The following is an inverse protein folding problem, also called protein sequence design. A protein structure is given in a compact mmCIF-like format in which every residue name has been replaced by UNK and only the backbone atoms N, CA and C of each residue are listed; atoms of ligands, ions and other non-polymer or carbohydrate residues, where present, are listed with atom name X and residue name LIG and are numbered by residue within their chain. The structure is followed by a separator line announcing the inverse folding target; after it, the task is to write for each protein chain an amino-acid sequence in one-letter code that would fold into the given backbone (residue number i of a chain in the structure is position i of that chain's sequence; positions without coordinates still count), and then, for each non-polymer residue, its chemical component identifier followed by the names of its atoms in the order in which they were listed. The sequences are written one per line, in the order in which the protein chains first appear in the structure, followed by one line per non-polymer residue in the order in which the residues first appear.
data_IF_588852634174
#
_entry.id   IF_588852634174
#
_cell.length_a   1.000
_cell.length_b   1.000
_cell.length_c   1.000
_cell.angle_alpha   90.00
_cell.angle_beta   90.00
_cell.angle_gamma   90.00
#
_symmetry.space_group_name_H-M   'P 1'
#
loop_
_entity.id
_entity.type
_entity.pdbx_description
1 polymer ?
#
# COMPACT_ATOMS: atom_id res chain seq x y z
N UNK A 1 21.10 12.76 -0.11
CA UNK A 1 21.26 14.45 -1.25
C UNK A 1 19.98 14.80 -1.10
N UNK A 2 19.16 15.53 -0.39
CA UNK A 2 18.23 16.35 -0.19
C UNK A 2 17.81 17.55 -1.37
N UNK A 3 16.86 17.30 -2.51
CA UNK A 3 16.52 18.34 -2.79
C UNK A 3 14.64 18.93 -1.96
N UNK A 4 15.00 19.66 -1.39
CA UNK A 4 13.64 20.30 -0.97
C UNK A 4 12.88 21.14 -1.73
N UNK A 5 11.66 21.27 -2.31
CA UNK A 5 11.23 22.20 -2.87
C UNK A 5 10.27 22.38 -1.95
N UNK A 6 10.09 23.61 -1.77
CA UNK A 6 8.98 24.52 -1.24
C UNK A 6 8.13 24.94 -2.06
N UNK A 7 6.86 25.52 -2.73
CA UNK A 7 6.41 26.84 -3.00
C UNK A 7 5.36 27.79 -2.31
N UNK A 8 5.20 28.85 -1.65
CA UNK A 8 4.46 29.27 -1.11
C UNK A 8 3.45 29.86 -2.09
N UNK A 9 2.33 29.69 -2.07
CA UNK A 9 1.28 30.15 -2.78
C UNK A 9 1.31 31.52 -1.89
N UNK A 10 0.69 33.27 -2.56
CA UNK A 10 0.44 34.07 -1.74
C UNK A 10 -1.21 34.63 -2.05
N UNK A 11 -1.63 34.94 -1.29
CA UNK A 11 -2.71 35.48 -1.22
C UNK A 11 -3.36 36.72 -1.68
N UNK A 12 -3.56 37.55 -2.71
CA UNK A 12 -4.80 38.83 -3.18
C UNK A 12 -5.64 38.83 -3.03
N UNK A 13 -6.27 39.72 -2.33
CA UNK A 13 -8.00 40.08 -1.77
C UNK A 13 -8.23 41.34 -3.50
N UNK A 14 -9.62 41.31 -3.56
CA UNK A 14 -9.96 42.90 -4.37
C UNK A 14 -11.00 42.27 -5.46
N UNK A 15 -12.16 42.81 -5.94
CA UNK A 15 -12.77 43.55 -5.49
C UNK A 15 -14.37 43.67 -5.87
N UNK A 16 -15.08 44.24 -5.25
CA UNK A 16 -16.70 44.24 -5.58
C UNK A 16 -16.84 45.30 -6.76
N UNK A 17 -18.10 44.76 -7.35
CA UNK A 17 -18.64 45.80 -8.16
C UNK A 17 -20.09 45.41 -8.76
N UNK A 18 -20.82 45.83 -8.21
CA UNK A 18 -22.50 45.43 -8.75
C UNK A 18 -22.92 46.65 -9.98
N UNK A 19 -23.71 45.42 -10.73
CA UNK A 19 -24.56 46.57 -11.82
C UNK A 19 -25.38 45.71 -12.45
N UNK A 20 -26.65 46.04 -12.06
CA UNK A 20 -28.16 45.20 -12.51
C UNK A 20 -28.04 45.06 -13.92
N UNK A 21 -29.57 44.50 -14.33
CA UNK A 21 -30.49 44.19 -14.80
C UNK A 21 -30.25 43.45 -16.34
N UNK A 22 -31.71 42.42 -16.40
CA UNK A 22 -32.50 41.35 -17.17
C UNK A 22 -31.76 41.35 -18.37
N UNK A 23 -31.88 40.01 -18.47
CA UNK A 23 -32.70 39.16 -19.85
C UNK A 23 -32.75 37.93 -19.92
N UNK A 24 -34.09 37.26 -19.71
CA UNK A 24 -34.38 35.98 -19.68
C UNK A 24 -34.11 35.63 -21.53
N UNK A 25 -32.75 34.62 -21.79
CA UNK A 25 -32.82 34.30 -23.02
C UNK A 25 -32.36 32.81 -22.48
N UNK A 26 -33.17 31.52 -23.37
CA UNK A 26 -32.73 30.23 -22.77
C UNK A 26 -31.42 30.13 -22.90
N UNK A 27 -30.11 30.02 -22.21
CA UNK A 27 -29.22 29.33 -22.47
C UNK A 27 -29.05 28.11 -22.08
N UNK A 28 -29.16 27.20 -22.88
CA UNK A 28 -28.43 26.08 -22.81
C UNK A 28 -27.45 26.40 -22.45
N UNK A 29 -26.84 26.17 -21.17
CA UNK A 29 -25.72 25.99 -20.76
C UNK A 29 -24.69 24.96 -21.03
N UNK A 30 -23.31 25.74 -21.35
CA UNK A 30 -22.07 24.67 -21.71
C UNK A 30 -22.25 23.20 -21.25
N UNK A 31 -23.12 22.45 -22.11
CA UNK A 31 -23.03 21.20 -21.35
C UNK A 31 -21.12 20.81 -21.38
N UNK A 32 -20.31 20.79 -20.07
CA UNK A 32 -19.03 21.22 -20.29
C UNK A 32 -18.96 19.35 -19.99
N UNK A 33 -18.18 19.14 -21.31
CA UNK A 33 -17.74 17.91 -21.51
C UNK A 33 -17.26 17.45 -20.66
N UNK A 34 -17.76 16.12 -20.44
CA UNK A 34 -16.75 15.63 -19.14
C UNK A 34 -15.23 14.94 -19.66
N UNK A 35 -14.07 16.04 -18.98
CA UNK A 35 -13.01 15.45 -19.35
C UNK A 35 -12.73 14.19 -18.95
N UNK A 36 -12.91 13.13 -20.02
CA UNK A 36 -12.57 11.72 -19.84
C UNK A 36 -11.16 11.66 -20.47
N UNK A 37 -10.11 11.01 -19.57
CA UNK A 37 -9.00 10.78 -20.05
C UNK A 37 -8.89 9.21 -20.19
N UNK A 38 -8.32 8.51 -21.49
CA UNK A 38 -8.34 7.24 -21.37
C UNK A 38 -6.69 6.97 -21.67
N UNK A 39 -6.23 5.85 -20.95
CA UNK A 39 -4.73 6.07 -20.61
C UNK A 39 -4.55 4.14 -20.97
N UNK A 40 -3.73 4.07 -22.15
CA UNK A 40 -3.06 2.72 -21.88
C UNK A 40 -2.00 2.38 -20.87
N UNK A 41 -2.14 1.42 -20.32
CA UNK A 41 -1.27 0.66 -19.17
C UNK A 41 -0.54 -0.28 -19.79
N UNK A 42 0.95 -0.37 -19.87
CA UNK A 42 1.82 -1.08 -20.07
C UNK A 42 2.52 -2.52 -19.36
N UNK A 43 2.82 -3.45 -19.60
CA UNK A 43 3.16 -4.34 -18.31
C UNK A 43 4.85 -3.91 -18.28
N UNK A 44 4.75 -3.58 -16.78
CA UNK A 44 6.04 -3.66 -16.97
C UNK A 44 7.09 -4.63 -15.24
N UNK A 45 7.84 -5.53 -15.39
CA UNK A 45 8.38 -6.41 -14.86
C UNK A 45 9.09 -5.79 -13.93
N UNK A 46 9.46 -6.00 -12.80
CA UNK A 46 10.29 -5.08 -12.21
C UNK A 46 11.82 -6.25 -11.72
N UNK A 47 12.88 -5.27 -12.00
CA UNK A 47 14.53 -6.02 -11.25
C UNK A 47 14.35 -6.59 -9.52
N UNK A 48 14.21 -5.67 -9.42
CA UNK A 48 14.20 -5.44 -8.10
C UNK A 48 12.73 -4.89 -7.44
N UNK A 49 11.89 -5.25 -6.32
CA UNK A 49 10.68 -5.13 -5.61
C UNK A 49 11.13 -4.29 -4.00
N UNK A 50 10.67 -2.82 -4.72
CA UNK A 50 10.84 -2.10 -3.81
C UNK A 50 9.07 -1.26 -3.38
N UNK A 51 8.16 -1.84 -4.27
CA UNK A 51 6.84 -1.37 -3.50
C UNK A 51 6.45 -1.89 -2.36
N UNK A 52 6.01 -1.25 -1.48
CA UNK A 52 5.61 -1.32 -0.15
C UNK A 52 4.04 -1.78 -0.38
N UNK A 53 3.46 -2.72 -0.02
CA UNK A 53 1.95 -3.33 -0.41
C UNK A 53 0.95 -3.47 0.84
N UNK A 54 -0.26 -2.77 0.87
CA UNK A 54 -0.76 -2.67 1.66
C UNK A 54 -1.32 -3.72 2.64
N UNK A 55 -1.88 -4.83 1.66
CA UNK A 55 -1.54 -6.77 2.38
C UNK A 55 -0.73 -7.35 1.50
N UNK A 56 0.42 -7.62 1.72
CA UNK A 56 1.17 -8.13 1.35
C UNK A 56 1.30 -10.06 1.58
N UNK A 57 1.43 -10.75 0.79
CA UNK A 57 1.44 -12.03 1.00
C UNK A 57 2.28 -13.13 0.15
N UNK A 58 2.77 -14.06 0.28
CA UNK A 58 3.84 -14.88 -0.58
C UNK A 58 2.49 -16.18 -0.77
N UNK A 59 2.35 -16.49 -2.01
CA UNK A 59 1.75 -18.15 -2.23
C UNK A 59 2.21 -18.83 -2.65
N UNK A 60 1.80 -20.52 -2.03
CA UNK A 60 2.77 -21.46 -1.77
C UNK A 60 3.07 -21.89 -3.16
N UNK A 61 3.81 -22.39 -3.88
CA UNK A 61 4.42 -23.01 -5.46
C UNK A 61 4.08 -24.66 -5.17
N UNK A 62 2.78 -24.95 -5.32
CA UNK A 62 2.14 -26.33 -5.03
C UNK A 62 2.24 -26.88 -6.49
N UNK A 63 1.09 -27.10 -7.51
CA UNK A 63 1.58 -27.40 -8.76
C UNK A 63 1.53 -26.81 -10.09
N UNK A 64 1.69 -25.17 -9.38
CA UNK A 64 1.84 -24.63 -10.32
C UNK A 64 1.45 -23.30 -10.05
N UNK A 65 1.60 -21.86 -11.00
CA UNK A 65 1.41 -20.37 -10.95
C UNK A 65 0.07 -20.40 -11.23
N UNK A 66 -0.71 -19.95 -11.29
CA UNK A 66 -2.63 -19.99 -11.39
C UNK A 66 -2.53 -18.80 -12.04
N UNK A 67 -1.95 -18.37 -13.44
CA UNK A 67 -2.17 -17.53 -14.38
C UNK A 67 -2.39 -17.83 -15.72
N UNK A 68 -3.64 -17.67 -15.61
CA UNK A 68 -4.85 -18.23 -16.98
C UNK A 68 -3.96 -17.92 -18.38
N UNK A 69 -3.61 -19.11 -18.92
CA UNK A 69 -3.44 -19.21 -20.66
C UNK A 69 -4.10 -19.68 -21.86
N UNK A 70 -3.37 -19.52 -22.76
CA UNK A 70 -4.24 -19.99 -24.09
C UNK A 70 -4.30 -21.54 -24.20
N UNK A 71 -3.58 -22.51 -23.30
CA UNK A 71 -3.24 -23.59 -23.28
C UNK A 71 -3.73 -24.14 -21.56
N UNK A 72 -4.07 -23.38 -20.99
CA UNK A 72 -4.31 -23.72 -19.48
C UNK A 72 -4.46 -23.03 -18.43
N UNK A 73 -4.98 -23.26 -17.29
CA UNK A 73 -5.11 -22.45 -16.16
C UNK A 73 -3.93 -21.87 -15.11
N UNK A 74 -2.91 -22.54 -15.48
CA UNK A 74 -1.35 -22.28 -14.87
C UNK A 74 -0.42 -22.74 -15.37
N UNK A 75 0.68 -22.29 -14.87
CA UNK A 75 2.32 -22.59 -15.36
C UNK A 75 2.88 -23.95 -14.76
N UNK A 76 3.27 -24.78 -15.03
CA UNK A 76 3.70 -25.85 -14.42
C UNK A 76 4.78 -25.96 -13.70
N UNK A 77 5.16 -26.68 -12.66
CA UNK A 77 5.81 -26.39 -11.70
C UNK A 77 6.59 -27.70 -11.03
N UNK A 78 7.99 -27.99 -10.64
CA UNK A 78 8.15 -29.38 -10.41
C UNK A 78 9.18 -29.25 -9.17
N UNK A 79 9.32 -29.62 -8.04
CA UNK A 79 10.16 -29.48 -7.19
C UNK A 79 11.03 -30.66 -7.21
N UNK A 80 13.00 -30.25 -7.60
CA UNK A 80 13.37 -31.33 -8.29
C UNK A 80 14.33 -31.27 -7.08
N UNK A 81 14.54 -32.04 -5.58
CA UNK A 81 15.30 -31.50 -4.42
C UNK A 81 15.13 -30.13 -4.00
N UNK A 82 16.35 -29.52 -4.32
CA UNK A 82 16.66 -28.11 -3.33
C UNK A 82 15.67 -27.08 -4.44
N UNK A 83 15.98 -27.68 -5.91
CA UNK A 83 15.78 -26.64 -7.16
C UNK A 83 14.21 -26.86 -7.85
N UNK A 84 13.94 -26.17 -8.34
CA UNK A 84 12.47 -26.01 -9.10
C UNK A 84 12.36 -25.30 -10.56
N UNK A 85 12.03 -26.62 -10.91
CA UNK A 85 11.78 -26.73 -12.45
C UNK A 85 10.16 -26.13 -12.86
N UNK A 86 10.22 -25.08 -14.12
CA UNK A 86 9.46 -24.44 -14.33
C UNK A 86 9.29 -24.99 -15.96
N UNK A 87 7.92 -24.47 -16.49
CA UNK A 87 7.50 -24.14 -17.39
C UNK A 87 6.67 -22.98 -17.45
N UNK A 88 7.91 -21.82 -18.52
CA UNK A 88 7.78 -20.50 -18.25
C UNK A 88 6.73 -20.02 -19.56
N UNK A 89 6.34 -20.86 -20.49
CA UNK A 89 5.84 -20.52 -21.63
C UNK A 89 3.97 -21.24 -21.54
N UNK A 90 3.78 -22.15 -20.81
CA UNK A 90 2.83 -22.51 -20.53
C UNK A 90 2.27 -23.60 -21.94
N UNK A 91 3.48 -24.40 -22.48
CA UNK A 91 3.69 -25.78 -23.04
C UNK A 91 3.51 -26.75 -22.11
N UNK A 92 3.43 -26.88 -21.23
CA UNK A 92 3.62 -27.97 -20.64
C UNK A 92 4.93 -28.76 -20.09
N UNK A 93 5.60 -28.18 -21.16
CA UNK A 93 7.44 -28.76 -20.71
C UNK A 93 8.03 -27.67 -19.51
N UNK A 94 8.67 -28.62 -19.06
CA UNK A 94 9.46 -27.96 -17.91
C UNK A 94 10.87 -27.30 -17.90
N UNK A 95 10.97 -26.02 -19.02
CA UNK A 95 11.87 -25.67 -19.62
C UNK A 95 13.24 -24.90 -19.27
N UNK A 96 12.60 -24.32 -17.86
CA UNK A 96 13.71 -23.72 -16.66
C UNK A 96 14.11 -24.58 -15.08
N UNK A 97 15.31 -24.40 -15.00
CA UNK A 97 15.81 -24.97 -13.53
C UNK A 97 15.92 -23.60 -12.71
N UNK A 98 15.41 -23.44 -11.61
CA UNK A 98 16.03 -22.37 -10.64
C UNK A 98 16.69 -23.37 -9.43
N UNK A 99 17.87 -22.89 -9.26
CA UNK A 99 18.97 -22.79 -7.93
C UNK A 99 18.58 -21.94 -6.90
N UNK A 100 18.23 -22.54 -5.49
CA UNK A 100 18.06 -21.37 -4.43
C UNK A 100 19.95 -20.66 -4.34
N UNK A 101 19.75 -19.73 -4.68
CA UNK A 101 20.78 -18.52 -4.25
C UNK A 101 20.26 -18.30 -2.87
N UNK A 102 20.84 -18.92 -1.39
CA UNK A 102 20.66 -18.62 -0.36
C UNK A 102 21.18 -17.07 0.30
N UNK A 103 20.69 -16.43 0.66
CA UNK A 103 21.36 -15.22 1.32
C UNK A 103 22.06 -16.11 2.74
N UNK A 104 23.23 -15.85 2.56
CA UNK A 104 24.02 -16.46 4.29
C UNK A 104 23.43 -15.08 5.43
N UNK A 105 22.72 -14.13 5.42
CA UNK A 105 22.40 -13.69 6.51
C UNK A 105 20.82 -14.17 7.00
N UNK A 106 19.80 -13.80 5.81
CA UNK A 106 18.65 -14.28 6.27
C UNK A 106 18.15 -15.65 5.85
N UNK A 107 19.30 -16.66 4.92
CA UNK A 107 18.23 -17.86 4.62
C UNK A 107 17.51 -17.90 3.92
N UNK A 108 17.39 -16.31 3.25
CA UNK A 108 16.16 -16.49 1.82
C UNK A 108 16.99 -16.53 0.79
N UNK A 109 16.07 -17.82 -0.21
CA UNK A 109 16.80 -17.37 -1.44
C UNK A 109 15.81 -16.56 -2.32
N UNK A 110 15.83 -15.37 -2.99
CA UNK A 110 15.21 -15.03 -4.31
C UNK A 110 15.38 -15.13 -5.68
N UNK A 111 14.86 -15.72 -6.35
CA UNK A 111 15.09 -15.30 -7.88
C UNK A 111 13.51 -14.76 -8.46
N UNK A 112 13.94 -14.37 -9.81
CA UNK A 112 12.74 -13.66 -10.51
C UNK A 112 12.77 -14.68 -11.85
N UNK A 113 11.59 -15.13 -12.04
CA UNK A 113 11.13 -15.67 -13.34
C UNK A 113 10.15 -14.61 -14.36
N UNK A 114 10.35 -14.34 -15.62
CA UNK A 114 9.10 -14.05 -16.44
C UNK A 114 8.15 -15.16 -17.26
N UNK A 115 7.02 -15.40 -16.79
CA UNK A 115 6.29 -15.94 -17.65
C UNK A 115 5.35 -15.63 -19.07
N UNK A 116 5.69 -16.24 -19.99
CA UNK A 116 5.36 -15.55 -21.27
C UNK A 116 4.15 -16.79 -21.43
N UNK A 117 3.14 -16.15 -22.69
CA UNK A 117 2.46 -16.83 -22.86
C UNK A 117 1.20 -15.73 -24.35
N UNK A 118 0.65 -16.53 -24.49
CA UNK A 118 -0.99 -15.87 -25.37
C UNK A 118 -1.97 -16.37 -24.28
N UNK A 119 -3.17 -14.98 -23.68
CA UNK A 119 -4.27 -15.18 -23.22
C UNK A 119 -5.33 -16.20 -24.15
N UNK A 120 -6.28 -16.49 -23.90
CA UNK A 120 -7.59 -16.95 -24.34
C UNK A 120 -7.95 -16.61 -25.49
N UNK A 121 -7.78 -15.30 -25.66
CA UNK A 121 -7.90 -14.45 -26.93
C UNK A 121 -7.35 -14.25 -28.21
N UNK A 122 -5.90 -14.66 -27.48
CA UNK A 122 -5.06 -14.67 -28.42
C UNK A 122 -3.79 -13.57 -28.13
N UNK A 123 -4.07 -12.63 -26.95
CA UNK A 123 -2.81 -11.74 -27.03
C UNK A 123 -1.69 -12.09 -26.38
N UNK A 124 -0.35 -11.82 -26.76
CA UNK A 124 0.57 -12.02 -26.36
C UNK A 124 0.48 -11.41 -25.12
N UNK A 125 0.92 -11.97 -23.90
CA UNK A 125 1.58 -11.61 -22.67
C UNK A 125 2.73 -11.98 -22.00
N UNK A 126 3.70 -11.14 -20.73
CA UNK A 126 4.16 -11.71 -20.09
C UNK A 126 3.90 -11.35 -18.56
N UNK A 127 4.35 -12.31 -17.74
CA UNK A 127 3.82 -12.08 -16.35
C UNK A 127 5.25 -12.34 -15.43
N UNK A 128 5.80 -11.46 -14.76
CA UNK A 128 7.27 -11.45 -13.54
C UNK A 128 6.73 -12.21 -12.20
N UNK A 129 6.89 -13.32 -11.78
CA UNK A 129 6.77 -13.50 -10.33
C UNK A 129 8.18 -13.25 -9.55
N UNK A 130 8.20 -13.52 -8.64
CA UNK A 130 8.99 -13.38 -7.58
C UNK A 130 9.35 -14.30 -7.28
N UNK A 131 10.24 -15.19 -6.67
CA UNK A 131 10.08 -16.64 -6.14
C UNK A 131 11.08 -16.18 -4.62
N UNK A 132 10.74 -16.99 -3.60
CA UNK A 132 11.46 -17.52 -2.88
C UNK A 132 11.21 -18.67 -2.18
N UNK A 133 12.44 -19.52 -1.50
CA UNK A 133 12.52 -20.54 -0.64
C UNK A 133 13.00 -20.47 0.82
N UNK A 134 12.29 -21.09 1.74
CA UNK A 134 12.64 -20.99 3.01
C UNK A 134 12.61 -22.26 3.75
N UNK A 135 12.16 -22.55 5.15
CA UNK A 135 12.07 -23.90 5.77
C UNK A 135 10.48 -24.46 5.33
N UNK A 136 9.80 -23.38 4.90
CA UNK A 136 8.14 -24.18 4.55
C UNK A 136 8.67 -24.44 3.40
N UNK A 137 9.17 -24.05 2.10
CA UNK A 137 9.27 -24.85 1.13
C UNK A 137 9.28 -23.68 -0.22
N UNK A 138 8.81 -23.96 -0.98
CA UNK A 138 8.98 -22.49 -2.24
C UNK A 138 8.05 -21.60 -2.53
N UNK A 139 7.93 -20.95 -2.55
CA UNK A 139 6.75 -19.68 -2.25
C UNK A 139 7.39 -18.47 -3.50
N UNK A 140 6.02 -18.10 -4.13
CA UNK A 140 5.78 -16.90 -4.96
C UNK A 140 5.42 -15.74 -4.72
N UNK A 141 5.48 -14.58 -5.01
CA UNK A 141 4.70 -13.38 -5.52
C UNK A 141 4.58 -12.72 -6.68
N UNK A 142 3.31 -11.88 -6.85
CA UNK A 142 3.83 -11.06 -8.17
C UNK A 142 5.25 -10.03 -8.43
N UNK A 143 5.51 -10.16 -9.74
CA UNK A 143 6.82 -9.47 -9.55
C UNK A 143 6.69 -7.88 -10.62
N UNK A 144 5.39 -7.82 -11.18
CA UNK A 144 5.41 -6.25 -11.90
C UNK A 144 4.07 -5.81 -12.08
N UNK A 145 3.56 -4.76 -12.13
CA UNK A 145 2.54 -3.99 -12.57
C UNK A 145 2.18 -3.91 -13.83
N UNK A 146 1.13 -3.17 -14.26
CA UNK A 146 0.40 -2.31 -15.66
C UNK A 146 0.80 -0.88 -14.97
N UNK A 147 1.43 -0.44 -15.85
CA UNK A 147 1.87 1.04 -15.75
C UNK A 147 1.52 1.62 -16.69
N UNK A 148 1.00 3.22 -16.31
CA UNK A 148 0.86 4.09 -17.36
C UNK A 148 1.15 5.50 -16.39
N UNK A 149 0.32 6.33 -17.73
CA UNK A 149 0.19 8.11 -16.99
C UNK A 149 -0.82 9.01 -16.92
N UNK A 150 -1.40 9.38 -15.98
CA UNK A 150 -2.13 10.23 -16.14
C UNK A 150 -1.82 11.69 -16.03
N UNK A 151 -3.09 12.61 -17.06
CA UNK A 151 -2.43 13.72 -17.21
C UNK A 151 -2.67 14.81 -15.92
N UNK A 152 -1.42 15.39 -15.79
CA UNK A 152 -1.89 16.59 -14.51
C UNK A 152 -1.23 17.57 -14.64
N UNK A 153 -2.04 18.77 -13.85
CA UNK A 153 -1.56 20.26 -14.52
C UNK A 153 -0.43 20.77 -14.08
N UNK A 154 0.30 20.02 -13.75
CA UNK A 154 2.17 20.10 -13.31
C UNK A 154 2.95 19.44 -14.34
N UNK A 155 2.41 18.18 -14.61
CA UNK A 155 3.03 16.90 -15.27
C UNK A 155 2.20 15.66 -15.46
N UNK A 156 3.35 14.65 -15.95
CA UNK A 156 2.67 13.42 -15.84
C UNK A 156 2.67 12.90 -14.51
N UNK A 157 1.36 12.55 -14.17
CA UNK A 157 1.62 11.55 -12.74
C UNK A 157 1.35 10.48 -13.21
N UNK A 158 2.39 9.33 -13.09
CA UNK A 158 2.66 7.77 -12.89
C UNK A 158 1.47 7.03 -12.09
N UNK A 159 0.88 5.73 -12.87
CA UNK A 159 0.15 5.39 -12.30
C UNK A 159 0.34 4.14 -12.66
N UNK A 160 0.81 3.14 -11.00
CA UNK A 160 0.92 1.50 -11.21
C UNK A 160 -0.39 0.68 -10.81
N UNK A 161 -0.48 -0.40 -11.54
CA UNK A 161 -1.68 -1.55 -10.69
C UNK A 161 -1.29 -2.94 -10.81
N UNK A 162 -0.85 -3.27 -9.51
CA UNK A 162 -0.66 -4.61 -9.17
C UNK A 162 -1.45 -5.80 -8.80
N UNK A 163 -1.34 -6.51 -9.67
CA UNK A 163 -2.09 -8.14 -9.17
C UNK A 163 -1.65 -8.51 -7.87
N UNK A 164 -2.34 -7.95 -6.98
CA UNK A 164 -1.70 -8.68 -5.58
C UNK A 164 -2.61 -9.93 -5.15
N UNK A 165 -3.68 -10.64 -5.42
CA UNK A 165 -4.00 -11.86 -5.39
C UNK A 165 -3.54 -12.58 -6.20
N UNK A 166 -2.33 -12.46 -6.91
CA UNK A 166 -2.05 -13.06 -8.19
C UNK A 166 -2.44 -14.21 -8.99
N UNK A 167 -3.70 -13.49 -9.48
CA UNK A 167 -4.73 -14.37 -10.51
C UNK A 167 -4.43 -13.89 -11.87
N UNK A 168 -3.47 -13.21 -12.12
CA UNK A 168 -3.24 -12.60 -13.50
C UNK A 168 -4.18 -11.47 -14.09
N UNK A 169 -5.70 -11.21 -13.07
CA UNK A 169 -6.41 -10.01 -13.64
C UNK A 169 -5.58 -8.77 -12.70
N UNK A 170 -5.72 -7.49 -13.60
CA UNK A 170 -5.13 -6.24 -12.84
C UNK A 170 -6.08 -5.32 -12.52
N UNK A 171 -8.04 -5.45 -12.62
CA UNK A 171 -9.03 -4.90 -12.38
C UNK A 171 -9.68 -5.04 -10.58
N UNK A 172 -9.17 -5.84 -10.34
CA UNK A 172 -9.82 -6.70 -8.86
C UNK A 172 -9.67 -5.33 -7.91
N UNK A 173 -11.23 -4.53 -7.67
CA UNK A 173 -11.33 -3.33 -6.71
C UNK A 173 -10.66 -4.07 -5.51
N UNK A 174 -10.57 -3.05 -4.84
CA UNK A 174 -10.58 -3.64 -2.92
C UNK A 174 -9.29 -4.90 -3.01
N UNK A 175 -8.94 -5.44 -3.99
CA UNK A 175 -8.39 -6.76 -3.49
C UNK A 175 -6.97 -6.49 -4.14
N UNK A 176 -6.70 -6.12 -5.65
CA UNK A 176 -5.75 -5.45 -6.07
C UNK A 176 -5.20 -4.07 -5.53
N UNK A 177 -3.72 -3.81 -6.19
CA UNK A 177 -3.19 -2.67 -5.47
C UNK A 177 -3.02 -1.22 -6.31
N UNK A 178 -2.63 -0.20 -6.46
CA UNK A 178 -2.17 0.55 -6.79
C UNK A 178 -1.26 2.03 -6.05
N UNK A 179 -0.32 2.11 -7.25
CA UNK A 179 0.52 3.57 -6.71
C UNK A 179 -0.20 4.55 -8.07
N UNK A 180 -0.66 5.43 -6.95
CA UNK A 180 -0.84 6.86 -7.86
C UNK A 180 0.60 7.82 -7.42
N UNK A 181 1.56 8.13 -8.19
CA UNK A 181 2.64 9.33 -7.85
C UNK A 181 3.74 7.99 -8.27
N UNK A 182 4.88 8.94 -7.37
CA UNK A 182 6.12 8.94 -7.84
C UNK A 182 7.26 7.47 -6.59
N UNK A 183 5.91 7.72 -5.49
CA UNK A 183 6.09 6.76 -4.17
C UNK A 183 6.06 5.56 -4.31
N UNK A 184 6.66 4.49 -3.06
CA UNK A 184 6.63 3.30 -3.57
C UNK A 184 5.32 2.66 -2.28
N UNK A 185 4.43 3.19 -1.60
CA UNK A 185 3.47 2.78 -0.92
C UNK A 185 2.01 3.23 -2.02
N UNK A 186 2.02 1.35 -1.72
CA UNK A 186 0.39 1.27 -2.51
C UNK A 186 -0.77 1.24 -1.64
N UNK A 187 -1.64 1.56 -1.99
CA UNK A 187 -2.77 1.29 -1.68
C UNK A 187 -3.97 0.16 -2.55
N UNK A 188 -4.94 -0.35 -1.51
CA UNK A 188 -5.73 -1.03 -2.39
C UNK A 188 -6.51 -0.52 -3.64
N UNK A 189 -6.68 -1.44 -4.90
CA UNK A 189 -6.91 -0.85 -6.03
C UNK A 189 -8.08 0.18 -5.84
N UNK A 190 -8.70 0.94 -5.86
CA UNK A 190 -9.54 1.99 -5.77
C UNK A 190 -10.63 2.36 -6.89
N UNK A 191 -12.06 2.59 -7.13
CA UNK A 191 -12.40 3.26 -8.19
C UNK A 191 -12.41 4.88 -7.56
N UNK A 192 -12.00 5.35 -7.12
CA UNK A 192 -11.35 7.09 -6.87
C UNK A 192 -9.93 6.72 -6.36
N UNK A 193 -9.32 7.97 -7.17
CA UNK A 193 -7.82 8.81 -7.06
C UNK A 193 -7.69 9.95 -6.75
N UNK A 194 -6.72 10.62 -6.01
CA UNK A 194 -6.41 11.69 -6.07
C UNK A 194 -5.25 11.93 -6.77
N UNK A 195 -6.22 13.18 -7.61
CA UNK A 195 -4.50 13.37 -9.08
C UNK A 195 -5.25 14.86 -8.50
N UNK A 196 -3.38 15.87 -8.68
CA UNK A 196 -3.48 17.22 -8.47
C UNK A 196 -4.73 17.59 -7.35
N UNK A 197 -4.53 17.11 -6.58
CA UNK A 197 -5.30 17.43 -5.15
C UNK A 197 -7.04 17.22 -5.53
N UNK A 198 -7.34 16.76 -6.65
CA UNK A 198 -8.63 16.89 -7.16
C UNK A 198 -9.06 14.91 -7.35
N UNK A 199 -10.15 15.05 -6.41
CA UNK A 199 -10.96 13.53 -6.54
C UNK A 199 -11.40 13.40 -7.70
N UNK A 200 -11.08 12.19 -8.77
CA UNK A 200 -11.31 11.72 -9.78
C UNK A 200 -11.83 9.96 -9.63
N UNK A 201 -12.63 9.76 -10.59
CA UNK A 201 -12.96 8.31 -10.71
C UNK A 201 -12.22 7.84 -11.47
N UNK A 202 -11.78 6.81 -11.49
CA UNK A 202 -11.34 5.68 -12.43
C UNK A 202 -11.99 4.57 -13.13
N UNK A 203 -11.90 3.88 -14.03
CA UNK A 203 -12.67 2.27 -14.41
C UNK A 203 -11.48 1.95 -15.06
N UNK A 204 -11.66 0.15 -14.89
CA UNK A 204 -10.54 0.08 -15.82
C UNK A 204 -11.18 -0.91 -16.54
N UNK A 205 -10.49 -1.76 -17.71
CA UNK A 205 -11.25 -2.34 -18.66
C UNK A 205 -10.87 -3.88 -18.16
N UNK A 206 -11.80 -5.23 -18.61
CA UNK A 206 -11.36 -6.12 -17.99
C UNK A 206 -10.20 -7.01 -18.09
N UNK A 207 -9.20 -6.88 -19.56
CA UNK A 207 -8.24 -6.70 -19.43
C UNK A 207 -6.94 -6.19 -18.78
N UNK A 208 -7.40 -5.57 -17.68
CA UNK A 208 -6.66 -4.13 -16.99
C UNK A 208 -5.41 -3.33 -17.69
N UNK A 209 -5.37 -3.38 -18.96
CA UNK A 209 -4.50 -2.52 -20.21
C UNK A 209 -5.54 -1.20 -20.24
N UNK A 210 -6.62 -0.47 -19.44
CA UNK A 210 -6.67 0.48 -20.17
C UNK A 210 -7.15 1.12 -18.71
N UNK A 211 -7.40 2.23 -18.33
CA UNK A 211 -7.97 2.95 -17.55
C UNK A 211 -8.76 4.41 -18.02
N UNK A 212 -10.08 4.83 -17.79
CA UNK A 212 -10.29 5.89 -17.93
C UNK A 212 -10.57 6.81 -16.83
N UNK A 213 -10.29 8.19 -16.49
CA UNK A 213 -10.11 8.87 -15.61
C UNK A 213 -11.75 10.10 -16.02
N UNK A 214 -12.06 10.17 -14.56
CA UNK A 214 -13.41 11.49 -14.78
C UNK A 214 -13.52 12.04 -13.65
N UNK A 215 -14.14 13.19 -13.35
CA UNK A 215 -14.24 13.65 -12.51
C UNK A 215 -15.47 13.09 -11.09
N UNK A 216 -15.10 13.14 -10.39
CA UNK A 216 -16.02 12.60 -8.92
C UNK A 216 -16.85 13.36 -8.64
N UNK A 217 -17.90 12.97 -8.55
CA UNK A 217 -18.94 13.65 -8.42
C UNK A 217 -20.20 13.34 -7.32
N UNK A 218 -19.85 12.39 -6.73
CA UNK A 218 -20.82 11.43 -5.59
C UNK A 218 -20.31 12.97 -4.28
N UNK A 219 -21.09 12.66 -2.88
CA UNK A 219 -20.35 13.23 -2.22
C UNK A 219 -18.70 13.18 -1.66
N UNK A 220 -18.21 14.10 -0.94
CA UNK A 220 -16.71 14.35 -0.48
C UNK A 220 -16.51 14.47 1.29
N UNK A 221 -15.48 14.17 1.36
CA UNK A 221 -15.15 14.85 2.68
C UNK A 221 -13.86 15.11 3.17
N UNK A 222 -13.08 16.19 4.31
CA UNK A 222 -11.81 16.59 3.92
C UNK A 222 -11.42 15.54 5.68
N UNK A 223 -10.81 14.84 5.00
CA UNK A 223 -10.19 14.17 6.00
C UNK A 223 -8.92 14.16 6.28
N UNK A 224 -8.61 14.16 7.85
CA UNK A 224 -6.49 14.22 7.99
C UNK A 224 -6.50 13.28 8.96
N UNK A 225 -5.30 12.97 8.86
CA UNK A 225 -4.32 11.30 9.55
C UNK A 225 -3.01 12.01 9.90
N UNK A 226 -2.31 13.27 9.56
CA UNK A 226 -1.56 13.81 9.33
C UNK A 226 -1.01 14.66 10.20
N UNK A 227 -1.68 15.96 10.60
CA UNK A 227 -2.05 16.86 11.48
C UNK A 227 -1.81 16.33 13.15
N UNK A 228 -2.57 15.79 13.07
CA UNK A 228 -2.88 14.74 14.60
C UNK A 228 -2.26 13.44 15.07
N UNK A 229 -0.94 13.20 13.74
CA UNK A 229 -0.81 12.23 14.40
C UNK A 229 0.69 12.25 15.16
N UNK A 230 0.46 11.61 16.49
CA UNK A 230 1.64 11.82 17.84
C UNK A 230 2.62 10.89 17.54
N UNK A 231 3.99 11.13 16.88
CA UNK A 231 5.17 10.32 16.63
C UNK A 231 6.36 11.12 16.31
N UNK A 232 7.69 11.05 16.77
CA UNK A 232 8.76 11.29 16.96
C UNK A 232 9.08 11.23 15.42
N UNK A 233 8.91 10.27 14.80
CA UNK A 233 8.77 9.85 13.37
C UNK A 233 8.43 10.76 12.25
N UNK A 234 8.64 10.84 11.25
CA UNK A 234 7.70 10.72 9.96
C UNK A 234 6.59 9.89 9.72
N UNK A 235 5.83 10.50 9.37
CA UNK A 235 4.35 9.17 8.40
C UNK A 235 4.77 8.88 7.27
N UNK A 236 5.32 7.65 6.75
CA UNK A 236 5.66 7.39 5.87
C UNK A 236 4.44 6.61 5.47
N UNK A 237 3.83 6.52 5.59
CA UNK A 237 2.47 5.80 5.02
C UNK A 237 1.57 5.38 6.02
N UNK A 238 0.10 5.87 5.64
CA UNK A 238 -1.26 5.82 6.73
C UNK A 238 -2.11 5.67 5.45
N UNK A 239 -2.47 4.61 5.59
CA UNK A 239 -3.97 3.36 4.37
C UNK A 239 -4.80 3.53 4.97
N UNK A 240 -6.26 3.55 4.21
CA UNK A 240 -7.65 3.64 5.06
C UNK A 240 -7.91 2.61 3.82
N UNK A 241 -9.22 2.02 4.12
CA UNK A 241 -9.79 1.63 2.85
C UNK A 241 -11.21 1.75 3.11
N UNK A 242 -12.05 2.09 2.80
CA UNK A 242 -13.88 1.80 2.65
C UNK A 242 -14.20 0.72 3.10
N UNK A 243 -15.54 0.59 3.82
CA UNK A 243 -15.63 -0.72 4.25
C UNK A 243 -16.53 -1.08 3.19
N UNK A 244 -17.06 -0.70 1.80
CA UNK A 244 -17.42 -1.65 1.05
C UNK A 244 -16.54 -2.58 0.03
N UNK A 245 -14.54 -1.95 0.67
CA UNK A 245 -13.65 -1.89 -0.47
C UNK A 245 -13.30 -1.13 -1.43
N UNK A 246 -13.80 -0.15 -2.08
CA UNK A 246 -13.94 0.05 -3.56
C UNK A 246 -13.12 1.19 -3.36
N UNK A 247 -12.92 1.89 -2.18
CA UNK A 247 -12.01 3.27 -1.83
C UNK A 247 -10.84 3.05 -1.11
N UNK A 248 -9.92 3.65 -1.26
CA UNK A 248 -8.48 3.38 -0.54
C UNK A 248 -7.16 4.25 -0.94
N UNK A 249 -6.24 4.96 0.15
CA UNK A 249 -5.89 6.09 0.28
C UNK A 249 -4.71 5.99 0.91
N UNK A 250 -3.80 6.27 0.90
CA UNK A 250 -2.74 7.08 1.71
C UNK A 250 -2.49 8.31 1.73
N UNK A 251 -2.50 8.91 3.20
CA UNK A 251 -2.52 10.07 3.69
C UNK A 251 -0.93 10.32 4.31
N UNK A 252 0.25 8.78 3.80
CA UNK A 252 1.80 9.16 3.99
C UNK A 252 2.00 10.73 3.68
N UNK A 253 3.25 11.63 4.00
CA UNK A 253 3.75 12.43 2.76
C UNK A 253 2.81 13.56 2.47
N UNK A 254 1.46 13.31 3.32
CA UNK A 254 0.24 14.71 2.68
C UNK A 254 0.69 15.51 3.55
N UNK A 255 0.46 17.12 3.46
CA UNK A 255 0.90 17.95 3.90
C UNK A 255 -0.60 18.76 4.41
N UNK A 256 -1.58 17.90 4.53
CA UNK A 256 -2.88 18.13 5.55
C UNK A 256 -4.10 17.27 4.62
N UNK A 257 -5.49 17.58 5.03
CA UNK A 257 -6.27 17.05 5.11
C UNK A 257 -6.60 16.84 2.86
N UNK A 258 -6.91 15.35 2.96
CA UNK A 258 -7.42 15.14 1.77
C UNK A 258 -8.77 15.03 1.57
N UNK A 259 -9.10 15.83 -0.10
CA UNK A 259 -10.69 15.42 -0.17
C UNK A 259 -11.14 13.51 -0.88
N UNK A 260 -11.79 13.02 0.14
CA UNK A 260 -11.72 11.40 -0.32
C UNK A 260 -13.30 11.55 -0.69
N UNK A 261 -13.70 10.42 -0.76
CA UNK A 261 -15.68 10.19 -0.43
C UNK A 261 -16.15 9.76 0.50
N UNK A 262 -16.96 10.24 1.19
CA UNK A 262 -17.41 10.56 2.37
C UNK A 262 -18.14 8.79 2.24
N UNK A 263 -18.26 8.34 3.58
CA UNK A 263 -18.23 7.19 3.68
C UNK A 263 -18.12 6.20 5.02
N UNK A 264 -18.06 4.91 5.47
CA UNK A 264 -17.42 4.38 6.35
C UNK A 264 -16.43 3.97 5.56
N UNK A 265 -14.61 3.80 6.98
CA UNK A 265 -13.58 3.43 6.64
C UNK A 265 -13.23 2.57 7.79
N UNK A 266 -12.05 2.43 7.43
CA UNK A 266 -11.06 1.16 8.00
C UNK A 266 -9.65 1.60 7.85
N UNK A 267 -8.51 2.02 8.94
CA UNK A 267 -7.28 1.85 8.44
C UNK A 267 -6.66 0.80 8.70
N UNK A 268 -5.96 0.47 7.61
CA UNK A 268 -5.18 -1.28 7.37
C UNK A 268 -4.00 -1.11 7.56
N UNK A 269 -3.39 -0.05 7.77
CA UNK A 269 -1.61 -0.67 7.18
C UNK A 269 -1.27 0.90 7.04
N UNK A 270 0.08 1.16 7.79
CA UNK A 270 1.04 2.29 7.84
C UNK A 270 2.28 2.37 7.89
N UNK A 271 3.07 3.19 7.73
CA UNK A 271 4.43 2.90 8.46
C UNK A 271 5.12 4.32 9.27
N UNK A 272 5.72 3.96 10.08
CA UNK A 272 6.93 5.43 10.64
C UNK A 272 7.90 5.18 10.73
N UNK A 273 8.82 6.70 10.17
CA UNK A 273 10.25 6.61 9.56
C UNK A 273 11.03 7.50 10.58
N UNK A 274 11.84 7.00 11.32
CA UNK A 274 13.25 8.09 11.76
C UNK A 274 14.46 7.27 12.09
N UNK A 275 15.37 8.61 10.71
CA UNK A 275 16.66 7.65 10.39
C UNK A 275 16.65 6.61 9.68
N UNK A 276 17.22 5.64 10.08
CA UNK A 276 17.13 4.93 9.89
C UNK A 276 16.28 3.61 10.35
N UNK A 277 15.48 4.25 11.49
CA UNK A 277 14.36 3.09 12.14
C UNK A 277 13.66 3.48 11.11
N UNK A 278 12.59 2.33 11.19
CA UNK A 278 10.91 1.86 10.39
C UNK A 278 10.31 1.10 11.63
N UNK A 279 9.38 1.40 12.06
CA UNK A 279 7.79 0.59 11.98
C UNK A 279 7.13 0.42 11.58
N UNK A 280 6.27 -0.68 11.41
CA UNK A 280 5.03 -1.47 10.76
C UNK A 280 3.80 -0.48 11.93
N UNK A 281 2.81 -0.19 11.25
CA UNK A 281 1.14 0.17 11.95
C UNK A 281 0.42 -0.42 11.08
N UNK A 282 -0.13 -1.55 11.82
CA UNK A 282 -1.62 -2.40 11.55
C UNK A 282 -2.93 -1.84 12.27
N UNK A 283 -4.08 -2.42 11.78
CA UNK A 283 -5.30 -2.08 12.21
C UNK A 283 -5.36 -2.15 13.92
N UNK A 284 -4.73 -3.49 14.52
CA UNK A 284 -4.85 -3.80 16.08
C UNK A 284 -6.32 -3.52 16.37
N UNK A 285 -6.41 -2.84 17.05
CA UNK A 285 -7.50 -2.49 17.77
C UNK A 285 -9.12 -1.81 17.28
N UNK A 286 -7.88 -0.88 16.19
CA UNK A 286 -8.91 0.35 15.91
C UNK A 286 -10.09 0.47 15.02
N UNK A 287 -11.00 0.88 15.21
CA UNK A 287 -12.63 0.86 15.04
C UNK A 287 -12.73 1.28 13.66
N UNK A 288 -13.59 0.44 13.07
CA UNK A 288 -13.75 1.45 11.88
C UNK A 288 -14.47 3.09 12.23
N UNK A 289 -13.92 3.94 11.33
CA UNK A 289 -14.99 5.53 11.66
C UNK A 289 -15.73 5.76 10.72
N UNK A 290 -16.58 6.62 10.72
CA UNK A 290 -17.31 7.26 9.59
C UNK A 290 -17.24 9.05 9.31
N UNK A 291 -16.97 9.00 7.72
CA UNK A 291 -16.95 10.35 7.79
C UNK A 291 -17.96 10.75 6.94
N UNK A 292 -18.63 11.77 7.19
CA UNK A 292 -20.05 12.63 6.63
C UNK A 292 -19.71 13.17 5.65
N UNK A 293 -20.76 13.36 4.58
CA UNK A 293 -20.22 14.31 3.76
C UNK A 293 -20.23 16.01 3.63
N UNK A 294 -19.22 16.68 2.82
CA UNK A 294 -19.48 18.10 3.68
C UNK A 294 -18.96 18.42 5.20
N UNK A 295 -18.01 16.99 5.79
CA UNK A 295 -17.40 17.63 6.92
C UNK A 295 -15.93 17.45 6.48
N UNK A 296 -15.47 17.97 7.91
CA UNK A 296 -13.76 18.03 7.77
C UNK A 296 -13.67 16.86 9.04
N UNK A 297 -12.65 16.61 9.21
CA UNK A 297 -12.61 15.32 10.50
C UNK A 297 -11.12 14.92 10.37
N UNK A 298 -10.23 15.22 11.65
CA UNK A 298 -9.14 14.77 11.62
C UNK A 298 -9.14 13.90 12.61
N UNK A 299 -8.25 12.46 12.09
CA UNK A 299 -8.02 11.77 13.30
C UNK A 299 -6.90 11.71 14.41
N UNK A 300 -7.13 11.59 15.65
CA UNK A 300 -6.35 11.50 17.03
C UNK A 300 -5.90 10.05 17.43
N UNK A 301 -4.86 10.05 16.52
CA UNK A 301 -3.77 8.77 16.68
C UNK A 301 -2.76 9.09 16.72
N UNK A 302 -1.77 7.53 16.73
CA UNK A 302 -0.68 7.75 17.23
C UNK A 302 -0.50 7.32 19.13
N UNK A 303 0.72 7.74 19.10
CA UNK A 303 0.90 7.94 21.07
C UNK A 303 -0.19 8.80 21.67
N UNK A 304 0.23 8.91 23.06
CA UNK A 304 0.59 7.80 23.81
C UNK A 304 0.69 6.47 23.08
N UNK A 305 1.67 5.67 22.98
CA UNK A 305 1.90 4.27 22.54
C UNK A 305 1.71 3.58 23.89
N UNK A 306 1.21 2.43 24.26
CA UNK A 306 0.90 1.60 25.78
C UNK A 306 1.80 0.31 25.05
N UNK A 307 2.46 -0.56 25.53
CA UNK A 307 3.05 -2.03 25.68
C UNK A 307 2.20 -2.46 26.20
N UNK A 308 1.79 -3.89 26.03
CA UNK A 308 1.19 -5.32 26.36
C UNK A 308 1.69 -6.29 26.27
N UNK A 309 1.71 -7.02 27.63
CA UNK A 309 2.88 -8.22 27.71
C UNK A 309 2.12 -8.76 28.53
N UNK A 310 2.29 -10.13 28.66
CA UNK A 310 2.30 -11.39 30.30
C UNK A 310 3.58 -11.74 30.32
N UNK A 311 3.71 -11.84 32.26
CA UNK A 311 4.83 -12.10 32.58
C UNK A 311 4.68 -12.67 33.65
N UNK A 312 5.57 -13.63 33.71
CA UNK A 312 5.86 -14.96 34.88
C UNK A 312 6.95 -14.97 35.94
N UNK A 313 6.60 -15.60 36.97
CA UNK A 313 7.97 -15.33 37.92
C UNK A 313 8.12 -16.78 38.24
N UNK A 314 9.84 -16.67 38.22
CA UNK A 314 10.30 -17.81 38.32
C UNK A 314 11.07 -17.53 39.21
N UNK A 315 11.02 -17.68 41.15
CA UNK A 315 12.12 -17.41 41.82
C UNK A 315 12.15 -16.04 41.50
N UNK A 316 13.53 -15.61 41.87
CA UNK A 316 13.56 -14.10 41.77
C UNK A 316 13.74 -13.50 40.71
N UNK A 317 13.05 -14.41 39.56
CA UNK A 317 13.20 -13.48 38.14
C UNK A 317 11.61 -13.38 37.77
N UNK A 318 11.61 -12.10 36.95
CA UNK A 318 10.41 -11.72 36.21
C UNK A 318 10.95 -12.53 34.63
N UNK A 319 10.08 -12.97 34.18
CA UNK A 319 10.71 -14.20 32.75
C UNK A 319 9.05 -13.44 32.03
N UNK A 320 9.74 -13.37 30.70
CA UNK A 320 8.00 -12.73 29.04
C UNK A 320 8.74 -12.99 28.07
N UNK A 321 8.11 -13.43 26.95
CA UNK A 321 8.31 -13.28 26.16
C UNK A 321 8.92 -12.14 25.04
N UNK A 322 9.90 -11.83 24.38
CA UNK A 322 10.24 -10.75 23.68
C UNK A 322 8.90 -10.51 22.24
N UNK A 323 8.63 -11.87 21.96
CA UNK A 323 8.05 -12.09 20.33
C UNK A 323 6.52 -11.82 20.98
N UNK A 324 5.65 -11.46 22.40
CA UNK A 324 4.45 -11.42 22.79
C UNK A 324 4.48 -10.38 23.63
N UNK A 325 5.04 -9.03 23.24
CA UNK A 325 4.66 -7.97 23.62
C UNK A 325 3.82 -7.03 22.47
N UNK A 326 2.51 -6.25 22.51
CA UNK A 326 2.08 -5.50 21.69
C UNK A 326 2.22 -4.31 22.02
N UNK A 327 2.24 -3.47 20.98
CA UNK A 327 2.28 -1.83 20.81
C UNK A 327 0.92 -1.20 20.44
N UNK A 328 0.25 -0.28 20.94
CA UNK A 328 -1.00 -0.29 21.08
C UNK A 328 -0.80 1.39 21.01
N UNK A 329 -1.06 2.29 20.08
CA UNK A 329 -1.61 4.00 19.76
C UNK A 329 -2.87 4.10 20.36
N UNK A 330 -3.13 5.36 20.40
CA UNK A 330 -4.27 5.99 21.44
C UNK A 330 -5.60 5.53 20.69
N UNK A 331 -5.44 5.10 19.62
CA UNK A 331 -6.80 5.16 18.41
C UNK A 331 -7.08 3.43 18.40
N UNK A 332 -5.83 2.79 18.73
CA UNK A 332 -5.47 1.19 18.86
C UNK A 332 -4.95 0.62 17.98
N UNK A 333 -4.44 1.60 17.17
CA UNK A 333 -3.54 0.71 16.20
C UNK A 333 -2.28 -0.06 16.60
N UNK A 334 -1.59 -1.01 16.24
CA UNK A 334 -0.96 -1.97 16.50
C UNK A 334 0.83 -1.25 15.59
N UNK A 335 1.76 -0.82 16.57
CA UNK A 335 2.81 -0.96 16.33
C UNK A 335 3.63 -2.64 15.94
N UNK A 336 4.35 -2.75 14.87
CA UNK A 336 4.99 -3.53 14.87
C UNK A 336 6.41 -4.11 14.23
N UNK A 337 7.07 -4.91 14.03
CA UNK A 337 8.21 -5.00 12.79
C UNK A 337 9.62 -4.08 12.93
N UNK A 338 9.74 -3.68 13.90
CA UNK A 338 10.52 -2.53 14.04
C UNK A 338 12.24 -2.96 13.93
N UNK A 339 12.47 -2.26 12.52
CA UNK A 339 13.61 -2.10 11.86
C UNK A 339 14.67 -1.38 12.10
N UNK A 340 16.10 -1.58 12.38
CA UNK A 340 16.57 -2.77 12.80
C UNK A 340 16.21 -3.76 13.88
N UNK A 341 15.91 -5.03 13.59
CA UNK A 341 15.76 -6.05 14.93
C UNK A 341 16.51 -5.54 16.02
N UNK A 342 15.73 -5.66 17.19
CA UNK A 342 16.83 -5.63 18.50
C UNK A 342 17.31 -3.96 18.76
N UNK A 343 17.06 -3.23 18.09
CA UNK A 343 17.22 -1.95 18.41
C UNK A 343 16.21 -0.79 19.40
N UNK A 344 14.93 -1.06 18.99
CA UNK A 344 13.78 -1.04 19.42
C UNK A 344 12.64 -1.53 19.62
N UNK A 345 11.68 -1.41 20.54
CA UNK A 345 11.69 -0.30 21.43
C UNK A 345 12.82 -0.44 22.76
N UNK A 346 12.68 0.87 23.45
CA UNK A 346 14.08 0.27 24.61
C UNK A 346 12.97 0.61 25.71
N UNK A 347 13.46 -0.73 26.68
CA UNK A 347 12.76 -0.06 28.14
C UNK A 347 13.65 -0.17 29.19
N UNK A 348 13.60 1.09 30.03
CA UNK A 348 14.26 1.44 30.91
C UNK A 348 13.80 1.06 32.44
N UNK A 349 14.17 0.47 33.15
CA UNK A 349 13.90 -0.30 34.36
C UNK A 349 14.49 0.23 35.34
N UNK A 350 14.16 1.36 36.17
CA UNK A 350 14.47 1.90 37.10
C UNK A 350 14.19 1.72 38.99
N UNK A 351 14.79 1.76 39.44
CA UNK A 351 14.54 1.82 40.91
C UNK A 351 13.72 3.10 41.26
N UNK A 352 12.11 2.33 41.46
CA UNK A 352 11.25 3.61 41.57
C UNK A 352 11.51 4.05 43.29
N UNK A 353 12.41 3.80 44.27
CA UNK A 353 12.52 4.43 45.24
C UNK A 353 13.93 5.71 45.17
N UNK A 354 15.26 5.45 43.95
CA UNK A 354 16.09 6.25 44.22
C UNK A 354 16.20 6.87 42.68
N UNK A 355 15.32 6.69 42.08
CA UNK A 355 14.97 6.65 40.32
C UNK A 355 16.27 6.59 39.33
N UNK A 356 17.25 5.17 40.18
CA UNK A 356 18.18 4.59 39.65
C UNK A 356 18.30 3.65 38.12
N UNK A 357 18.58 3.64 37.43
CA UNK A 357 18.71 2.94 36.43
C UNK A 357 18.85 1.73 36.76
N UNK A 358 18.17 1.04 36.46
CA UNK A 358 18.78 -0.30 37.08
C UNK A 358 19.12 -1.43 35.30
N UNK A 359 18.48 -1.42 34.69
CA UNK A 359 18.53 -2.43 33.51
C UNK A 359 17.61 -1.12 31.99
N UNK A 360 18.35 -1.66 31.23
CA UNK A 360 18.04 -1.58 29.72
C UNK A 360 17.19 -3.22 29.11
N UNK A 361 16.33 -3.24 28.65
CA UNK A 361 15.93 -3.93 27.58
C UNK A 361 15.49 -3.63 26.57
N UNK A 362 15.25 -4.53 25.01
CA UNK A 362 15.35 -4.02 23.81
C UNK A 362 14.52 -5.01 23.61
N UNK A 363 13.23 -4.90 23.21
CA UNK A 363 11.92 -5.26 23.04
C UNK A 363 10.90 -5.42 21.94
N UNK A 364 11.48 -5.52 21.01
CA UNK A 364 11.13 -5.52 19.30
C UNK A 364 9.54 -5.96 19.05
N UNK A 365 8.68 -6.82 20.56
CA UNK A 365 7.76 -6.89 20.04
C UNK A 365 6.95 -8.42 19.51
N UNK A 366 6.12 -8.13 19.15
CA UNK A 366 5.31 -8.91 17.57
C UNK A 366 6.09 -8.76 16.52
N UNK A 367 6.52 -9.85 15.23
CA UNK A 367 6.87 -9.70 14.15
C UNK A 367 5.74 -9.76 13.13
#
# INVERSE_FOLDING_TARGET
MSAIWKHKSGKTHGVLGLCCFAMFAGMSGPTVAADSDSIDLSYRSYRQWTINLPSFKWFEVKDGIKIAHAKGDRFAVAVEGNSLRFDTNGDGKLDRTIKPLVDRVTNVSTSRVVLSGKTKKGAAFRYAIRLQKDARGWEWAPGGAMSGTIKGDVGPIPIRIIDQNGDGSFDDIGIDSMIVGSGDEAVFLSETIVVDNKLRKISITPEGNRITVTAYSGPTTKFDMTTSFNANGALLSAIVRSTDGKNSFDFGGSDGPLEIPAGDYEFVAGAVGLAQHRVKIGTGRMHPFKLGADQQQTLKWGGPVQAEFTFARAGDKVQFSPANIWYYGQAGEEYFNWTPQGKSPEYKVINAGTGALFRVAVCPGST
#
